data_IF_760679325238
#
_entry.id   IF_760679325238
#
_cell.length_a   1.000
_cell.length_b   1.000
_cell.length_c   1.000
_cell.angle_alpha   90.00
_cell.angle_beta   90.00
_cell.angle_gamma   90.00
#
_symmetry.space_group_name_H-M   'P 1'
#
loop_
_entity.id
_entity.type
_entity.pdbx_description
1 polymer ?
#
# COMPACT_ATOMS: atom_id res chain seq x y z
N UNK A 1 -14.69 1.43 5.14
CA UNK A 1 -14.88 0.98 6.60
C UNK A 1 -16.34 1.28 6.63
N UNK A 2 -16.32 2.82 7.00
CA UNK A 2 -17.63 3.83 7.07
C UNK A 2 -18.88 3.51 6.32
N UNK A 3 -18.41 3.45 5.19
CA UNK A 3 -19.52 3.20 4.02
C UNK A 3 -20.22 2.12 3.60
N UNK A 4 -19.28 0.91 4.01
CA UNK A 4 -20.03 -0.31 3.53
C UNK A 4 -20.69 -0.55 4.96
N UNK A 5 -20.21 0.01 6.16
CA UNK A 5 -20.86 -0.13 7.66
C UNK A 5 -22.62 0.51 7.45
N UNK A 6 -22.55 1.64 6.99
CA UNK A 6 -23.65 2.62 6.52
C UNK A 6 -24.70 1.96 5.27
N UNK A 7 -24.15 1.02 4.45
CA UNK A 7 -24.92 0.48 2.96
C UNK A 7 -25.59 -0.49 3.34
N UNK A 8 -24.55 -1.72 4.59
CA UNK A 8 -25.35 -2.68 5.34
C UNK A 8 -26.40 -2.29 6.04
N UNK A 9 -26.28 -1.31 7.11
CA UNK A 9 -27.32 -0.54 7.74
C UNK A 9 -28.02 -0.18 7.22
N UNK A 10 -28.27 0.77 6.00
CA UNK A 10 -29.23 0.82 4.87
C UNK A 10 -30.16 -0.32 4.50
N UNK A 11 -29.24 -1.74 3.86
CA UNK A 11 -30.15 -2.67 3.20
C UNK A 11 -30.66 -3.32 4.30
N UNK A 12 -30.52 -3.54 5.20
CA UNK A 12 -31.00 -4.43 6.75
C UNK A 12 -32.30 -3.50 6.97
N UNK A 13 -32.32 -2.38 7.46
CA UNK A 13 -33.77 -1.71 7.63
C UNK A 13 -34.47 -1.22 6.81
N UNK A 14 -33.81 -1.23 5.77
CA UNK A 14 -35.00 -0.70 4.31
C UNK A 14 -35.70 -2.27 4.26
N UNK A 15 -34.82 -3.21 5.05
CA UNK A 15 -35.73 -4.91 3.85
C UNK A 15 -36.84 -4.52 5.34
N UNK A 16 -36.56 -3.70 6.89
CA UNK A 16 -37.40 -4.45 7.77
C UNK A 16 -38.66 -3.61 7.29
N UNK A 17 -38.00 -2.53 6.80
CA UNK A 17 -39.65 -1.17 6.69
C UNK A 17 -40.36 -1.90 5.70
N UNK A 18 -39.78 -2.13 4.40
CA UNK A 18 -40.54 -2.50 3.38
C UNK A 18 -40.71 -3.61 3.07
N UNK A 19 -40.56 -4.90 3.66
CA UNK A 19 -40.67 -5.91 3.23
C UNK A 19 -39.50 -6.62 2.19
N UNK A 20 -38.95 -5.61 1.06
CA UNK A 20 -38.17 -6.08 -0.03
C UNK A 20 -36.67 -5.85 0.39
N UNK A 21 -35.98 -6.85 -0.37
CA UNK A 21 -34.33 -6.78 -0.82
C UNK A 21 -34.52 -5.51 -1.41
N UNK A 22 -33.62 -4.34 -1.19
CA UNK A 22 -33.37 -3.31 -1.96
C UNK A 22 -31.89 -2.90 -1.95
N UNK A 23 -31.60 -2.92 -2.96
CA UNK A 23 -29.87 -2.52 -3.52
C UNK A 23 -29.83 -1.09 -3.53
N UNK A 24 -28.44 -1.18 -2.42
CA UNK A 24 -28.18 0.42 -2.14
C UNK A 24 -26.68 0.15 -2.35
N UNK A 25 -26.54 0.96 -3.02
CA UNK A 25 -25.44 0.94 -4.33
C UNK A 25 -24.98 2.34 -4.25
N UNK A 26 -23.22 2.14 -4.51
CA UNK A 26 -22.30 3.07 -4.60
C UNK A 26 -22.67 4.16 -6.09
N UNK A 27 -22.70 5.34 -6.02
CA UNK A 27 -22.62 6.28 -7.44
C UNK A 27 -21.76 5.79 -7.73
N UNK A 28 -20.18 5.84 -7.79
CA UNK A 28 -18.99 5.60 -8.76
C UNK A 28 -19.19 4.41 -9.43
N UNK A 29 -19.74 3.03 -8.48
CA UNK A 29 -20.25 1.81 -9.28
C UNK A 29 -21.41 1.97 -10.35
N UNK A 30 -22.07 2.85 -10.65
CA UNK A 30 -22.90 2.85 -11.19
C UNK A 30 -22.39 3.93 -13.32
N UNK A 31 -20.87 4.01 -12.70
CA UNK A 31 -20.76 5.44 -13.55
C UNK A 31 -19.81 4.25 -14.62
N UNK A 32 -19.19 5.01 -15.75
CA UNK A 32 -18.65 4.74 -16.89
C UNK A 32 -17.99 6.22 -17.10
N UNK A 33 -16.56 6.21 -17.51
CA UNK A 33 -15.94 7.36 -18.42
C UNK A 33 -15.84 6.77 -19.89
N UNK A 34 -16.45 7.62 -20.71
CA UNK A 34 -16.48 7.89 -21.94
C UNK A 34 -14.84 7.54 -22.71
N UNK A 35 -13.96 9.01 -22.40
CA UNK A 35 -13.15 9.57 -22.77
C UNK A 35 -12.13 9.19 -21.63
N UNK A 36 -11.34 8.59 -21.92
CA UNK A 36 -9.76 8.34 -20.78
C UNK A 36 -9.23 9.60 -20.50
N UNK A 37 -9.15 10.44 -21.54
CA UNK A 37 -8.41 12.26 -21.23
C UNK A 37 -8.88 12.96 -20.46
N UNK A 38 -10.61 12.64 -20.48
CA UNK A 38 -11.38 13.36 -19.29
C UNK A 38 -11.25 12.50 -18.21
N UNK A 39 -10.85 11.21 -17.88
CA UNK A 39 -11.20 10.65 -16.44
C UNK A 39 -10.40 11.26 -15.32
N UNK A 40 -9.59 11.89 -14.98
CA UNK A 40 -9.45 12.68 -13.94
C UNK A 40 -9.71 13.66 -13.66
N UNK A 41 -10.59 14.47 -14.90
CA UNK A 41 -11.16 15.88 -14.60
C UNK A 41 -12.74 15.24 -13.90
N UNK A 42 -13.47 14.15 -14.08
CA UNK A 42 -14.21 13.78 -14.03
C UNK A 42 -14.44 13.28 -12.54
N UNK A 43 -13.18 12.54 -12.35
CA UNK A 43 -12.98 11.77 -10.53
C UNK A 43 -13.03 13.21 -10.04
N UNK A 44 -11.74 13.82 -10.18
CA UNK A 44 -11.04 15.24 -9.58
C UNK A 44 -12.44 15.96 -9.54
N UNK A 45 -13.39 16.50 -10.28
CA UNK A 45 -14.27 17.36 -10.03
C UNK A 45 -15.22 16.56 -8.79
N UNK A 46 -15.88 15.23 -9.20
CA UNK A 46 -16.69 14.93 -8.28
C UNK A 46 -16.79 14.56 -6.88
N UNK A 47 -14.80 14.79 -7.05
CA UNK A 47 -14.89 14.76 -5.49
C UNK A 47 -15.05 13.10 -4.47
N UNK A 48 -15.63 13.62 -3.47
CA UNK A 48 -16.00 12.61 -2.37
C UNK A 48 -17.92 12.18 -3.03
N UNK A 49 -18.45 13.16 -3.88
CA UNK A 49 -19.81 13.31 -3.91
C UNK A 49 -20.03 11.68 -5.38
N UNK A 50 -18.93 11.20 -5.70
CA UNK A 50 -18.95 10.02 -6.23
C UNK A 50 -19.31 8.84 -5.34
N UNK A 51 -18.66 9.17 -4.03
CA UNK A 51 -19.10 7.73 -3.10
C UNK A 51 -20.82 8.07 -2.24
N UNK A 52 -21.78 8.68 -3.00
CA UNK A 52 -22.83 8.67 -1.99
C UNK A 52 -23.19 7.18 -2.43
N UNK A 53 -24.15 6.78 -1.39
CA UNK A 53 -24.78 5.52 -1.48
C UNK A 53 -26.47 6.46 -2.09
N UNK A 54 -26.84 5.55 -2.70
CA UNK A 54 -27.62 5.46 -4.06
C UNK A 54 -28.45 4.36 -3.79
N UNK A 55 -29.96 4.63 -4.21
CA UNK A 55 -31.26 3.53 -3.77
C UNK A 55 -32.11 4.21 -4.87
N UNK A 56 -33.04 3.05 -5.17
CA UNK A 56 -33.81 3.36 -6.10
C UNK A 56 -35.19 4.41 -5.64
N UNK A 57 -35.33 5.55 -6.47
CA UNK A 57 -36.19 6.36 -6.26
C UNK A 57 -37.43 6.56 -5.02
N UNK A 58 -38.17 5.52 -5.33
CA UNK A 58 -39.11 5.20 -4.31
C UNK A 58 -39.00 4.62 -2.63
N UNK A 59 -37.34 4.60 -2.00
CA UNK A 59 -37.32 4.62 -0.77
C UNK A 59 -36.18 5.45 -0.70
N UNK A 60 -35.60 5.93 -1.83
CA UNK A 60 -34.65 7.46 -1.20
C UNK A 60 -35.38 8.30 0.21
N UNK A 61 -36.58 8.61 -0.22
CA UNK A 61 -36.93 9.45 1.65
C UNK A 61 -36.77 8.54 2.24
N UNK A 62 -37.28 6.96 2.66
CA UNK A 62 -36.94 6.22 3.87
C UNK A 62 -35.47 5.94 4.42
N UNK A 63 -34.81 5.69 2.91
CA UNK A 63 -32.81 5.88 3.14
C UNK A 63 -32.74 6.86 4.04
N UNK A 64 -33.18 8.30 3.81
CA UNK A 64 -32.70 9.39 4.30
C UNK A 64 -33.02 9.21 5.63
N UNK A 65 -34.57 8.73 6.33
CA UNK A 65 -35.18 8.57 7.33
C UNK A 65 -34.07 8.13 7.99
N UNK A 66 -33.74 6.46 7.56
CA UNK A 66 -33.32 5.86 8.49
C UNK A 66 -31.45 6.10 8.66
N UNK A 67 -30.58 7.21 7.83
CA UNK A 67 -29.54 7.24 7.43
C UNK A 67 -29.62 8.97 8.70
N UNK A 68 -30.57 9.38 9.02
CA UNK A 68 -30.63 10.75 10.12
C UNK A 68 -30.64 10.18 11.50
N UNK A 69 -31.13 8.97 11.48
CA UNK A 69 -31.36 8.66 12.75
C UNK A 69 -29.65 7.89 13.10
N UNK A 70 -28.50 7.96 12.23
CA UNK A 70 -27.56 7.20 12.92
C UNK A 70 -26.83 8.18 13.32
N UNK A 71 -25.32 7.49 14.16
CA UNK A 71 -24.83 8.44 15.16
C UNK A 71 -23.41 9.59 14.23
N UNK A 72 -23.58 10.78 14.54
CA UNK A 72 -23.29 11.18 13.36
C UNK A 72 -21.47 11.64 13.24
N UNK A 73 -21.19 11.03 14.67
CA UNK A 73 -19.62 11.22 15.19
C UNK A 73 -18.84 10.04 14.03
N UNK A 74 -19.74 8.82 13.79
CA UNK A 74 -19.35 7.73 13.09
C UNK A 74 -19.47 7.78 11.46
N UNK A 75 -20.62 8.63 11.23
CA UNK A 75 -20.99 8.65 9.60
C UNK A 75 -21.24 9.35 9.13
N UNK A 76 -20.12 10.80 9.62
CA UNK A 76 -20.33 11.98 8.71
C UNK A 76 -19.47 12.54 7.77
N UNK A 77 -19.19 11.08 7.24
CA UNK A 77 -18.55 11.25 5.81
C UNK A 77 -18.79 10.49 5.07
N UNK A 78 -20.07 9.61 4.98
CA UNK A 78 -21.38 8.94 4.10
C UNK A 78 -22.54 9.76 4.00
N UNK A 79 -22.74 9.98 3.03
CA UNK A 79 -23.74 10.44 2.34
C UNK A 79 -24.86 9.76 1.54
N UNK A 80 -26.14 9.96 1.13
CA UNK A 80 -27.32 8.90 0.57
C UNK A 80 -28.02 10.26 -0.07
N UNK A 81 -27.44 10.25 -1.23
CA UNK A 81 -28.02 10.88 -2.72
C UNK A 81 -30.13 11.10 -2.53
N UNK A 82 -30.42 12.02 -2.61
CA UNK A 82 -31.44 11.78 -3.05
C UNK A 82 -32.21 11.33 -4.28
N UNK A 83 -32.20 10.20 -4.90
CA UNK A 83 -32.55 9.50 -6.00
C UNK A 83 -34.09 10.14 -6.61
N UNK A 84 -35.17 10.15 -5.48
CA UNK A 84 -36.15 11.22 -5.89
C UNK A 84 -36.23 12.39 -6.83
N UNK A 85 -35.89 13.45 -5.54
CA UNK A 85 -35.74 14.96 -5.93
C UNK A 85 -35.00 15.11 -7.39
N UNK A 86 -33.72 14.42 -7.54
CA UNK A 86 -32.85 14.70 -8.72
C UNK A 86 -33.42 14.21 -9.77
N UNK A 87 -34.27 13.03 -9.85
CA UNK A 87 -35.30 12.84 -10.91
C UNK A 87 -36.22 13.82 -11.10
N UNK A 88 -37.08 14.33 -10.06
CA UNK A 88 -38.22 15.32 -10.54
C UNK A 88 -37.48 17.03 -11.05
N UNK A 89 -35.83 16.50 -10.57
CA UNK A 89 -35.23 18.10 -11.03
C UNK A 89 -35.26 18.26 -12.31
N UNK A 90 -35.54 19.17 -13.47
CA UNK A 90 -34.69 19.06 -14.90
C UNK A 90 -33.18 19.47 -14.74
N UNK A 91 -32.57 18.34 -15.08
CA UNK A 91 -31.13 19.11 -15.89
C UNK A 91 -30.71 19.57 -16.92
N UNK A 92 -30.53 20.92 -17.05
CA UNK A 92 -29.68 20.77 -18.38
C UNK A 92 -28.26 20.61 -18.60
N UNK A 93 -28.31 20.26 -19.83
CA UNK A 93 -26.59 19.83 -19.71
C UNK A 93 -26.16 20.84 -21.13
N UNK A 94 -25.40 21.65 -21.12
CA UNK A 94 -24.58 22.46 -21.44
C UNK A 94 -23.82 22.02 -22.82
N UNK A 95 -23.80 22.63 -23.89
CA UNK A 95 -22.65 21.83 -25.29
C UNK A 95 -21.15 22.29 -24.85
N UNK A 96 -20.64 20.54 -25.05
CA UNK A 96 -19.02 20.80 -24.22
C UNK A 96 -18.85 20.46 -23.36
N UNK A 97 -20.48 20.26 -22.01
CA UNK A 97 -19.78 20.08 -20.30
C UNK A 97 -19.25 18.76 -20.08
N UNK A 98 -18.66 18.75 -19.36
CA UNK A 98 -17.58 17.16 -18.63
C UNK A 98 -18.75 16.01 -18.18
N UNK A 99 -20.26 16.64 -17.96
CA UNK A 99 -21.18 15.31 -18.22
C UNK A 99 -21.47 14.59 -19.44
N UNK A 100 -20.99 15.00 -20.53
CA UNK A 100 -20.83 14.45 -21.38
C UNK A 100 -20.11 13.44 -21.85
N UNK A 101 -19.03 13.09 -21.13
CA UNK A 101 -18.06 12.28 -20.79
C UNK A 101 -18.32 11.18 -19.84
N UNK A 102 -19.11 11.41 -19.41
CA UNK A 102 -19.81 10.58 -18.15
C UNK A 102 -20.97 9.55 -18.55
N UNK A 103 -21.20 7.77 -18.21
CA UNK A 103 -22.94 7.20 -18.71
C UNK A 103 -22.37 6.44 -17.81
N UNK A 104 -24.18 6.89 -17.07
CA UNK A 104 -24.79 5.89 -15.69
C UNK A 104 -25.34 4.87 -16.45
N UNK A 105 -25.54 3.69 -15.24
CA UNK A 105 -26.18 2.73 -15.81
C UNK A 105 -27.83 2.94 -14.98
N UNK A 106 -27.68 3.34 -14.53
CA UNK A 106 -29.24 4.06 -13.56
C UNK A 106 -29.84 5.30 -14.44
N UNK A 107 -30.83 5.80 -14.67
CA UNK A 107 -31.18 6.89 -15.00
C UNK A 107 -30.94 8.41 -13.48
N UNK A 108 -31.27 8.16 -12.59
CA UNK A 108 -30.85 8.97 -11.57
C UNK A 108 -30.15 9.36 -11.20
N UNK A 109 -28.98 8.64 -11.27
CA UNK A 109 -27.29 8.65 -11.86
C UNK A 109 -27.04 9.65 -12.86
N UNK A 110 -27.33 9.53 -13.47
CA UNK A 110 -27.09 10.02 -15.07
C UNK A 110 -27.84 11.65 -14.56
N UNK A 111 -29.25 11.49 -14.21
CA UNK A 111 -29.88 12.74 -13.27
C UNK A 111 -28.49 13.75 -12.52
N UNK A 112 -27.98 12.73 -11.40
CA UNK A 112 -27.03 13.36 -10.51
C UNK A 112 -25.81 14.01 -11.37
N UNK A 113 -25.37 13.32 -11.94
CA UNK A 113 -23.95 13.59 -13.07
C UNK A 113 -24.74 14.81 -14.01
N UNK A 114 -25.53 14.99 -14.56
CA UNK A 114 -26.16 16.16 -15.15
C UNK A 114 -26.49 17.32 -13.94
N UNK A 115 -26.65 17.14 -13.00
CA UNK A 115 -26.88 18.15 -12.03
C UNK A 115 -25.44 18.90 -11.57
N UNK A 116 -24.24 18.21 -11.31
CA UNK A 116 -23.16 18.03 -11.24
C UNK A 116 -21.94 18.52 -11.93
N UNK A 117 -22.62 17.54 -13.52
CA UNK A 117 -21.22 17.85 -14.54
C UNK A 117 -21.63 19.26 -15.59
N UNK A 118 -23.17 19.12 -15.74
CA UNK A 118 -23.77 19.16 -17.38
C UNK A 118 -23.50 21.08 -16.97
N UNK A 119 -22.79 21.77 -16.59
CA UNK A 119 -22.49 23.34 -16.09
C UNK A 119 -20.92 23.56 -16.42
N UNK A 120 -20.69 22.20 -16.60
CA UNK A 120 -18.68 22.00 -16.20
C UNK A 120 -18.61 21.80 -17.53
N UNK A 121 -18.18 23.06 -17.94
CA UNK A 121 -17.31 22.86 -19.55
C UNK A 121 -15.75 22.99 -19.90
N UNK A 122 -15.52 22.15 -20.84
CA UNK A 122 -14.44 21.25 -21.02
C UNK A 122 -13.47 22.62 -21.91
N UNK A 123 -12.03 22.75 -21.56
CA UNK A 123 -11.13 23.57 -21.99
C UNK A 123 -10.01 23.20 -21.94
N UNK A 124 -9.43 23.28 -23.16
CA UNK A 124 -7.75 23.43 -23.34
C UNK A 124 -7.24 24.75 -23.06
N UNK A 125 -7.46 25.90 -22.73
CA UNK A 125 -6.22 26.54 -22.38
C UNK A 125 -7.19 27.63 -21.60
N UNK A 126 -6.05 28.83 -20.90
CA UNK A 126 -6.59 29.63 -19.75
C UNK A 126 -8.12 30.72 -20.22
N UNK A 127 -7.88 31.32 -21.54
CA UNK A 127 -8.26 32.02 -22.28
C UNK A 127 -10.12 31.52 -21.98
N UNK A 128 -10.07 30.48 -22.77
CA UNK A 128 -11.52 29.17 -22.70
C UNK A 128 -12.09 29.19 -21.51
N UNK A 129 -11.24 28.88 -20.18
CA UNK A 129 -11.48 28.80 -19.05
C UNK A 129 -11.88 30.22 -18.40
N UNK A 130 -11.77 31.15 -19.16
CA UNK A 130 -12.40 32.27 -18.66
C UNK A 130 -13.26 33.18 -19.09
N UNK A 131 -13.67 32.07 -20.53
CA UNK A 131 -14.85 32.40 -20.90
C UNK A 131 -16.46 31.89 -20.85
N UNK A 132 -15.80 30.84 -19.62
CA UNK A 132 -16.99 30.62 -18.87
C UNK A 132 -16.90 30.45 -17.82
N UNK A 133 -18.15 30.55 -17.08
CA UNK A 133 -18.91 30.42 -15.43
C UNK A 133 -18.37 29.81 -14.61
N UNK A 134 -17.83 28.04 -15.57
CA UNK A 134 -17.53 26.53 -14.56
C UNK A 134 -16.45 26.15 -15.87
N UNK A 135 -15.38 26.09 -15.76
CA UNK A 135 -14.26 25.31 -17.08
C UNK A 135 -13.30 24.68 -16.19
N UNK A 136 -13.19 23.57 -16.90
CA UNK A 136 -12.19 22.56 -16.28
C UNK A 136 -11.11 21.66 -17.59
N UNK A 137 -9.76 21.31 -17.20
CA UNK A 137 -8.80 21.10 -18.39
C UNK A 137 -8.80 19.84 -17.88
N UNK A 138 -8.23 19.48 -18.77
CA UNK A 138 -7.82 17.33 -18.90
C UNK A 138 -6.67 17.14 -17.72
N UNK A 139 -6.06 18.43 -17.72
CA UNK A 139 -4.62 18.48 -16.57
C UNK A 139 -5.38 18.95 -14.91
N UNK A 140 -6.78 18.74 -14.70
CA UNK A 140 -7.42 19.28 -13.62
C UNK A 140 -7.28 20.61 -12.94
N UNK A 141 -6.94 21.36 -14.28
CA UNK A 141 -7.24 23.26 -13.64
C UNK A 141 -8.73 23.25 -13.80
N UNK A 142 -9.35 24.10 -12.67
CA UNK A 142 -10.46 24.33 -12.68
C UNK A 142 -10.45 25.62 -12.63
N UNK A 143 -11.47 26.28 -13.31
CA UNK A 143 -12.35 27.66 -13.12
C UNK A 143 -13.67 27.57 -12.45
N UNK A 144 -13.94 28.59 -11.67
CA UNK A 144 -14.96 28.84 -10.59
C UNK A 144 -14.81 29.85 -9.96
N UNK A 145 -15.90 30.74 -10.14
CA UNK A 145 -16.24 31.76 -8.93
C UNK A 145 -15.08 32.93 -8.82
N UNK A 146 -14.61 32.96 -10.08
CA UNK A 146 -13.34 33.98 -10.56
C UNK A 146 -12.05 33.86 -10.03
N UNK A 147 -11.83 32.40 -9.72
CA UNK A 147 -10.36 31.82 -9.39
C UNK A 147 -10.10 31.05 -10.41
N UNK A 148 -9.04 30.80 -10.35
CA UNK A 148 -8.39 29.27 -11.49
C UNK A 148 -7.30 28.58 -9.57
N UNK A 149 -7.89 27.00 -9.89
CA UNK A 149 -6.93 26.26 -8.93
C UNK A 149 -7.02 24.97 -9.15
N UNK A 150 -5.79 24.22 -9.30
CA UNK A 150 -5.49 22.85 -8.94
C UNK A 150 -6.67 22.06 -8.32
N UNK A 151 -7.05 20.73 -8.69
CA UNK A 151 -8.44 19.63 -8.36
C UNK A 151 -6.83 19.11 -7.14
N UNK A 152 -7.28 18.39 -5.88
CA UNK A 152 -6.18 18.01 -5.43
C UNK A 152 -6.08 16.58 -6.37
N UNK A 153 -4.48 16.15 -6.48
CA UNK A 153 -4.59 15.15 -7.41
C UNK A 153 -4.82 13.36 -6.50
N UNK A 154 -4.72 13.48 -5.09
CA UNK A 154 -5.45 12.36 -4.73
C UNK A 154 -6.59 11.80 -4.69
N UNK A 155 -7.72 12.98 -5.38
CA UNK A 155 -8.94 12.85 -5.85
C UNK A 155 -9.29 11.83 -6.73
N UNK A 156 -8.39 12.17 -7.54
CA UNK A 156 -8.39 10.99 -9.08
C UNK A 156 -7.55 10.30 -9.72
N UNK A 157 -5.94 10.44 -8.14
CA UNK A 157 -5.31 8.84 -8.12
C UNK A 157 -5.54 8.21 -7.07
N UNK A 158 -5.27 8.52 -5.86
CA UNK A 158 -5.54 7.49 -4.72
C UNK A 158 -7.20 7.25 -4.32
N UNK A 159 -7.82 8.27 -4.58
CA UNK A 159 -9.00 7.91 -4.89
C UNK A 159 -10.08 8.18 -6.24
N UNK A 160 -9.56 7.78 -7.11
CA UNK A 160 -10.11 6.71 -8.16
C UNK A 160 -11.40 6.07 -8.37
N UNK A 161 -12.52 6.50 -8.28
CA UNK A 161 -13.21 4.92 -7.89
C UNK A 161 -13.97 4.67 -9.52
N UNK A 162 -14.48 5.54 -10.00
CA UNK A 162 -15.09 5.18 -11.44
C UNK A 162 -14.88 4.42 -12.31
N UNK A 163 -15.91 3.71 -12.90
CA UNK A 163 -15.50 2.15 -13.55
C UNK A 163 -14.91 1.27 -13.60
N UNK A 164 -14.37 0.05 -14.20
CA UNK A 164 -14.27 -0.86 -14.16
C UNK A 164 -12.06 -0.54 -14.23
N UNK A 165 -11.71 0.71 -14.61
CA UNK A 165 -10.52 0.59 -15.12
C UNK A 165 -9.57 1.50 -14.49
N UNK A 166 -10.27 2.34 -13.59
CA UNK A 166 -10.26 2.87 -12.06
C UNK A 166 -9.56 2.30 -11.09
N UNK A 167 -10.40 0.84 -10.97
CA UNK A 167 -10.22 0.16 -9.92
C UNK A 167 -9.41 -0.60 -10.37
N UNK A 168 -9.02 -1.23 -11.78
CA UNK A 168 -7.61 -1.98 -11.80
C UNK A 168 -6.43 -0.96 -11.96
N UNK A 169 -6.58 0.14 -12.38
CA UNK A 169 -5.53 1.53 -11.67
C UNK A 169 -5.11 1.60 -10.38
N UNK A 170 -5.91 1.33 -9.71
CA UNK A 170 -5.68 1.51 -7.84
C UNK A 170 -5.54 0.17 -7.56
N UNK A 171 -5.82 -1.12 -7.95
CA UNK A 171 -5.11 -2.42 -7.99
C UNK A 171 -3.88 -2.47 -7.64
N UNK A 172 -3.37 -1.38 -9.10
CA UNK A 172 -1.44 -1.44 -9.38
C UNK A 172 -1.38 -0.26 -8.30
N UNK A 173 -1.49 0.79 -8.75
CA UNK A 173 -0.91 1.48 -7.56
C UNK A 173 -1.09 0.87 -5.83
N UNK A 174 -2.15 0.73 -5.79
CA UNK A 174 -1.72 -0.35 -4.22
C UNK A 174 -0.86 -1.14 -3.84
N UNK A 175 -0.39 -2.20 -4.95
CA UNK A 175 0.59 -3.11 -5.09
C UNK A 175 1.76 -2.46 -5.29
N UNK A 176 1.93 -0.78 -5.88
CA UNK A 176 3.04 -0.60 -6.28
C UNK A 176 3.63 -0.25 -4.62
N UNK A 177 2.49 0.52 -4.38
CA UNK A 177 3.03 1.39 -2.59
C UNK A 177 3.04 -0.02 -1.41
N UNK A 178 2.49 -1.24 -1.63
CA UNK A 178 2.43 -2.13 -0.87
C UNK A 178 4.32 -2.85 -1.28
N UNK A 179 4.31 -3.07 -2.40
CA UNK A 179 5.89 -3.49 -2.76
C UNK A 179 7.04 -2.17 -2.25
N UNK A 180 7.10 -0.95 -2.10
CA UNK A 180 8.03 0.09 -1.50
C UNK A 180 7.85 -0.05 -0.30
N UNK A 181 6.54 -0.21 0.18
CA UNK A 181 6.74 -0.45 1.82
C UNK A 181 7.56 -1.96 2.44
N UNK A 182 6.93 -3.16 1.78
CA UNK A 182 7.67 -4.10 1.80
C UNK A 182 9.86 -3.91 1.87
N UNK A 183 10.07 -3.41 1.18
CA UNK A 183 11.45 -3.04 0.74
C UNK A 183 12.26 -1.79 1.76
N UNK A 184 11.17 -1.14 2.72
CA UNK A 184 11.35 0.00 3.61
C UNK A 184 11.47 -0.79 4.59
N UNK A 185 10.70 -1.57 4.74
CA UNK A 185 10.19 -2.63 5.98
C UNK A 185 11.34 -4.02 6.45
N UNK A 186 12.38 -4.45 5.27
CA UNK A 186 13.07 -5.38 5.27
C UNK A 186 14.49 -4.85 6.67
N UNK A 187 14.95 -3.44 5.83
CA UNK A 187 16.03 -3.33 6.11
C UNK A 187 16.02 -2.74 8.34
N UNK A 188 14.59 -2.19 8.21
CA UNK A 188 14.00 -2.26 9.33
C UNK A 188 14.11 -3.60 10.29
N UNK A 189 13.30 -4.22 10.03
CA UNK A 189 13.49 -5.68 10.76
C UNK A 189 14.68 -5.91 10.48
N UNK A 190 15.76 -5.99 10.18
CA UNK A 190 17.37 -6.69 9.94
C UNK A 190 17.74 -5.96 11.05
N UNK A 191 17.58 -4.54 11.04
CA UNK A 191 18.40 -3.18 12.55
C UNK A 191 17.27 -4.14 13.68
N UNK A 192 16.51 -3.72 13.62
CA UNK A 192 15.50 -4.24 15.21
C UNK A 192 16.32 -5.70 15.45
N UNK A 193 16.05 -6.74 14.90
CA UNK A 193 16.46 -8.14 15.34
C UNK A 193 18.25 -8.04 15.35
N UNK A 194 18.87 -6.90 14.91
CA UNK A 194 20.52 -6.88 15.57
C UNK A 194 20.58 -6.16 16.89
N UNK A 195 19.48 -5.25 16.63
CA UNK A 195 19.41 -4.42 17.84
C UNK A 195 18.56 -5.42 19.54
N UNK A 196 17.71 -6.09 19.09
CA UNK A 196 17.20 -7.06 20.07
C UNK A 196 18.45 -8.06 20.52
N UNK A 197 19.47 -8.54 19.32
CA UNK A 197 20.24 -9.37 20.04
C UNK A 197 21.33 -8.62 20.62
N UNK A 198 21.76 -7.52 20.09
CA UNK A 198 22.76 -6.92 21.02
C UNK A 198 22.74 -6.71 22.50
N UNK A 199 21.04 -6.63 22.58
CA UNK A 199 20.26 -6.05 23.89
C UNK A 199 20.13 -7.53 25.01
N UNK A 200 20.23 -8.76 24.09
CA UNK A 200 20.44 -9.99 24.40
C UNK A 200 21.58 -10.41 25.31
N UNK A 201 22.57 -9.87 24.94
CA UNK A 201 24.04 -10.10 25.24
C UNK A 201 23.90 -9.40 26.73
N UNK A 202 24.52 -10.21 27.61
CA UNK A 202 24.63 -9.97 29.11
C UNK A 202 25.62 -8.80 29.02
N UNK A 203 25.82 -8.00 29.99
CA UNK A 203 26.84 -6.95 29.90
C UNK A 203 27.94 -7.76 30.32
N UNK A 204 29.34 -7.23 29.75
CA UNK A 204 30.18 -7.89 30.00
C UNK A 204 30.75 -7.48 31.27
N UNK A 205 30.66 -8.50 32.49
CA UNK A 205 31.19 -8.81 33.52
C UNK A 205 32.45 -7.83 34.05
N UNK A 206 33.46 -8.02 33.25
CA UNK A 206 34.65 -7.11 33.08
C UNK A 206 34.81 -5.91 32.12
N UNK A 207 35.81 -5.10 31.96
CA UNK A 207 36.22 -4.32 31.33
C UNK A 207 36.69 -4.35 29.85
N UNK A 208 36.43 -4.02 29.23
CA UNK A 208 36.58 -4.38 27.82
C UNK A 208 38.22 -4.79 27.48
N UNK A 209 39.38 -4.38 27.88
CA UNK A 209 40.58 -4.40 27.96
C UNK A 209 40.80 -5.89 28.46
N UNK A 210 39.95 -6.43 29.27
CA UNK A 210 39.97 -8.00 29.90
C UNK A 210 39.69 -9.01 29.11
N UNK A 211 38.71 -8.47 28.44
CA UNK A 211 38.30 -9.62 27.36
C UNK A 211 39.26 -10.02 26.27
N UNK A 212 39.96 -8.38 25.73
CA UNK A 212 40.59 -8.18 24.53
C UNK A 212 42.10 -8.77 25.06
N UNK A 213 42.87 -8.49 26.26
CA UNK A 213 43.50 -9.62 26.89
C UNK A 213 43.34 -11.44 26.79
N UNK A 214 42.17 -12.07 27.27
CA UNK A 214 41.70 -12.96 26.95
C UNK A 214 42.28 -13.52 25.68
N UNK A 215 41.42 -12.78 24.74
CA UNK A 215 41.37 -12.89 23.19
C UNK A 215 42.98 -13.24 22.98
N UNK A 216 43.98 -12.34 23.13
CA UNK A 216 45.30 -12.69 22.62
C UNK A 216 45.87 -13.55 23.15
N UNK A 217 45.60 -14.06 24.90
CA UNK A 217 46.01 -15.44 25.72
C UNK A 217 45.48 -16.40 24.80
N UNK A 218 44.20 -16.13 24.47
CA UNK A 218 43.86 -17.49 23.96
C UNK A 218 44.67 -17.91 22.42
N UNK A 219 44.78 -16.37 21.36
CA UNK A 219 45.03 -17.04 20.32
C UNK A 219 46.09 -17.40 20.29
N UNK A 220 47.73 -17.23 21.39
CA UNK A 220 48.92 -17.39 21.77
C UNK A 220 48.84 -18.42 21.92
N UNK A 221 47.88 -19.29 23.14
CA UNK A 221 47.74 -20.80 23.62
C UNK A 221 47.55 -21.68 21.84
N UNK A 222 46.45 -21.51 21.34
CA UNK A 222 46.52 -21.89 20.10
C UNK A 222 47.88 -22.11 19.05
N UNK A 223 48.58 -21.26 19.01
CA UNK A 223 49.81 -21.27 18.51
C UNK A 223 50.89 -22.30 18.55
N UNK A 224 50.79 -21.93 20.20
CA UNK A 224 51.66 -22.50 21.41
C UNK A 224 51.34 -24.30 21.09
N UNK A 225 49.76 -24.58 21.19
CA UNK A 225 49.08 -25.61 20.95
C UNK A 225 49.86 -26.89 19.50
N UNK A 226 49.88 -26.07 18.43
CA UNK A 226 50.63 -26.23 17.12
C UNK A 226 51.60 -26.39 17.15
N UNK A 227 52.43 -25.62 17.43
CA UNK A 227 53.93 -25.73 17.75
C UNK A 227 54.19 -27.08 18.75
N UNK A 228 53.58 -27.17 19.53
CA UNK A 228 53.65 -28.30 20.70
C UNK A 228 53.29 -29.70 19.81
N UNK A 229 52.35 -29.73 19.05
CA UNK A 229 51.95 -31.10 17.84
C UNK A 229 52.73 -31.16 16.82
N UNK A 230 53.67 -29.72 16.54
CA UNK A 230 54.45 -30.16 15.21
C UNK A 230 55.62 -30.60 15.83
N UNK A 231 56.32 -30.05 17.43
CA UNK A 231 57.30 -30.17 17.60
C UNK A 231 57.39 -32.15 18.42
N UNK A 232 56.35 -32.70 18.83
CA UNK A 232 55.52 -34.07 19.03
C UNK A 232 55.84 -34.88 17.79
N UNK A 233 54.83 -34.45 16.86
CA UNK A 233 55.61 -35.26 15.49
C UNK A 233 57.08 -35.21 14.77
N UNK A 234 57.33 -34.29 14.75
CA UNK A 234 59.20 -34.12 14.62
C UNK A 234 59.93 -35.11 16.09
N UNK A 235 59.65 -34.96 17.57
CA UNK A 235 60.32 -36.31 18.04
C UNK A 235 59.88 -37.78 18.18
N UNK A 236 58.75 -37.85 17.38
CA UNK A 236 58.20 -39.48 16.97
C UNK A 236 59.31 -39.45 15.37
N UNK A 237 59.08 -38.83 14.79
CA UNK A 237 60.12 -38.75 13.46
C UNK A 237 61.87 -39.50 14.03
N UNK A 238 62.21 -38.08 15.10
CA UNK A 238 63.80 -38.59 15.21
C UNK A 238 63.79 -40.26 16.37
N UNK A 239 62.91 -40.25 16.79
CA UNK A 239 62.40 -41.32 17.77
C UNK A 239 62.87 -42.61 16.75
N UNK A 240 61.78 -42.80 15.69
CA UNK A 240 61.49 -43.51 14.26
C UNK A 240 62.95 -43.67 13.79
N UNK A 241 64.00 -42.98 13.38
CA UNK A 241 65.20 -42.86 12.39
C UNK A 241 65.80 -43.21 13.88
N UNK A 242 65.98 -42.91 14.05
CA UNK A 242 67.11 -43.50 15.72
C UNK A 242 66.52 -45.03 16.20
N UNK A 243 65.54 -45.53 16.30
CA UNK A 243 65.55 -47.29 16.36
C UNK A 243 65.72 -47.56 15.10
N UNK A 244 65.81 -47.17 13.81
CA UNK A 244 65.83 -47.68 12.89
C UNK A 244 67.24 -48.10 12.30
N UNK A 245 68.37 -46.70 12.95
CA UNK A 245 69.46 -46.95 12.72
C UNK A 245 70.27 -47.86 13.80
N UNK A 246 69.78 -47.96 14.98
CA UNK A 246 70.07 -49.20 15.67
C UNK A 246 69.47 -50.88 15.52
N UNK A 247 68.74 -50.75 14.48
CA UNK A 247 68.36 -52.26 14.28
C UNK A 247 69.58 -52.49 13.43
N UNK A 248 69.39 -51.26 12.15
CA UNK A 248 70.89 -52.28 11.51
C UNK A 248 72.27 -52.22 12.06
N UNK A 249 72.42 -51.19 12.59
CA UNK A 249 73.65 -51.24 13.53
C UNK A 249 73.97 -52.83 14.15
N UNK A 250 72.79 -53.35 14.54
CA UNK A 250 73.06 -54.34 15.64
C UNK A 250 72.86 -55.39 14.48
N UNK A 251 72.35 -55.48 13.44
CA UNK A 251 72.05 -56.43 12.17
C UNK A 251 73.20 -56.68 11.38
N UNK A 252 73.94 -55.96 11.42
CA UNK A 252 75.91 -55.52 11.32
C UNK A 252 76.66 -56.14 12.32
N UNK A 253 76.43 -55.82 13.48
CA UNK A 253 77.09 -56.60 14.80
C UNK A 253 77.15 -57.87 14.80
N UNK A 254 75.74 -58.68 14.27
CA UNK A 254 74.93 -59.96 14.11
C UNK A 254 75.58 -60.84 13.33
N UNK A 255 75.93 -59.83 11.49
CA UNK A 255 76.59 -60.53 10.94
C UNK A 255 77.78 -61.13 10.81
N UNK A 256 78.66 -59.89 11.81
CA UNK A 256 79.99 -60.07 11.81
C UNK A 256 80.21 -61.00 12.93
N UNK A 257 79.65 -61.29 14.04
CA UNK A 257 79.58 -62.20 14.76
C UNK A 257 79.49 -63.78 14.19
N UNK A 258 78.65 -63.86 13.43
CA UNK A 258 78.17 -65.26 12.69
C UNK A 258 79.50 -65.32 11.86
N UNK A 259 79.46 -64.63 11.31
CA UNK A 259 81.10 -65.28 9.78
C UNK A 259 82.38 -65.31 10.91
#
# INVERSE_FOLDING_TARGET
KELEAVREILKTQLFLKTGKSVDVEVLADLLEVRDDAWRNAVEGYLGNNKLLLTVEPKYAKTAMEIYKELDPKKYYRVAVLDTERVMADEQAVQDGALAEEVEASRDYAQAYINFQLGKVIKCESVDELRSHRIGITKECVLYHSYRIQHINPDLYTKSAYIGKKSVRQRIRLLEESMETMKQELEPLQTLLADGERVLGHEALGQELEVYLGWQKDKAAYLEKQEEQKDLRARLEQLKSQNVAAWVEERTALDNLRDS
#
